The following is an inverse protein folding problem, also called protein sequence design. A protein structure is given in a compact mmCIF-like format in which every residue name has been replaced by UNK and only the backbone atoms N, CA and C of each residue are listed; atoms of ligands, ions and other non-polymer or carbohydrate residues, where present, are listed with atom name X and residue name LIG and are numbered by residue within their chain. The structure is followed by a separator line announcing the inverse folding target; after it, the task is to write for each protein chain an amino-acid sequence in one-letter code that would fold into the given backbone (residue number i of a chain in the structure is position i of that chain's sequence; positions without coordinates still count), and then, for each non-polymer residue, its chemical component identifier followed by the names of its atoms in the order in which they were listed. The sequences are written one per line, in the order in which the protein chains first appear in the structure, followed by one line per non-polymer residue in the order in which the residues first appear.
data_IF_741242874388
#
_entry.id   IF_741242874388
#
_cell.length_a   1.000
_cell.length_b   1.000
_cell.length_c   1.000
_cell.angle_alpha   90.00
_cell.angle_beta   90.00
_cell.angle_gamma   90.00
#
_symmetry.space_group_name_H-M   'P 1'
#
loop_
_entity.id
_entity.type
_entity.pdbx_description
1 polymer ?
#
# COMPACT_ATOMS: atom_id res chain seq x y z
N UNK A 1 14.04 -15.08 -2.93
CA UNK A 1 13.83 -13.84 -3.80
C UNK A 1 12.90 -13.25 -3.19
N UNK A 2 12.96 -12.02 -2.30
CA UNK A 2 11.94 -11.14 -1.02
C UNK A 2 12.31 -10.24 -1.52
N UNK A 3 11.04 -9.36 -2.64
CA UNK A 3 10.82 -8.56 -2.54
C UNK A 3 9.24 -8.03 -1.72
N UNK A 4 9.18 -7.47 -1.31
CA UNK A 4 7.85 -6.25 -0.68
C UNK A 4 8.38 -4.85 -1.15
N UNK A 5 6.89 -3.99 -1.85
CA UNK A 5 7.46 -2.80 -1.82
C UNK A 5 6.17 -2.29 -1.88
N UNK A 6 6.05 -1.33 -0.88
CA UNK A 6 5.09 -0.53 -1.19
C UNK A 6 5.74 0.95 -2.01
N UNK A 7 4.94 0.93 -3.01
CA UNK A 7 4.78 2.47 -3.83
C UNK A 7 4.02 3.73 -3.32
N UNK A 8 4.79 5.19 -2.82
CA UNK A 8 4.07 6.18 -2.20
C UNK A 8 3.89 6.83 -3.49
N UNK A 9 3.10 8.13 -3.82
CA UNK A 9 3.22 8.76 -4.75
C UNK A 9 2.67 9.89 -4.47
N UNK A 10 3.29 11.22 -4.92
CA UNK A 10 3.16 12.94 -4.66
C UNK A 10 3.22 13.43 -5.93
N UNK A 11 1.92 14.84 -6.00
CA UNK A 11 2.02 15.16 -7.68
C UNK A 11 2.98 16.64 -7.45
N UNK A 12 3.68 17.26 -8.70
CA UNK A 12 2.90 17.57 -9.46
C UNK A 12 2.88 16.39 -11.05
N UNK A 13 4.25 15.95 -11.42
CA UNK A 13 4.14 14.65 -12.26
C UNK A 13 4.18 13.38 -11.80
N UNK A 14 4.16 12.66 -10.75
CA UNK A 14 4.13 11.72 -10.07
C UNK A 14 5.81 11.25 -9.85
N UNK A 15 6.12 11.63 -8.39
CA UNK A 15 7.31 11.69 -7.01
C UNK A 15 7.16 9.66 -6.53
N UNK A 16 7.25 9.14 -7.09
CA UNK A 16 7.39 7.65 -6.39
C UNK A 16 8.22 7.08 -5.05
N UNK A 17 8.28 7.03 -3.87
CA UNK A 17 9.27 6.33 -2.99
C UNK A 17 8.63 4.52 -3.28
N UNK A 18 9.96 4.55 -3.28
CA UNK A 18 9.47 2.48 -3.58
C UNK A 18 9.92 2.06 -2.05
N UNK A 19 9.49 1.69 -0.92
CA UNK A 19 9.90 0.75 -0.07
C UNK A 19 10.76 -0.96 -0.87
N UNK A 20 11.96 -1.35 -0.65
CA UNK A 20 12.81 -1.73 -1.17
C UNK A 20 14.12 -2.19 -0.36
N UNK A 21 14.07 -3.55 0.44
CA UNK A 21 14.93 -3.94 1.61
C UNK A 21 16.30 -3.74 1.26
N UNK A 22 16.71 -2.51 0.10
CA UNK A 22 18.25 -2.72 0.15
C UNK A 22 18.92 -1.08 0.74
N UNK A 23 18.20 -0.46 1.36
CA UNK A 23 18.13 0.52 2.44
C UNK A 23 18.41 -0.18 4.14
N UNK A 24 19.33 0.51 4.92
CA UNK A 24 19.91 -0.48 6.04
C UNK A 24 18.48 0.23 6.87
N UNK A 25 18.56 -1.26 7.54
CA UNK A 25 17.45 -0.89 8.48
C UNK A 25 17.52 -0.54 10.04
N UNK A 26 16.61 0.68 10.09
CA UNK A 26 16.87 1.56 11.70
C UNK A 26 15.83 2.35 11.68
N UNK A 27 15.49 3.03 13.07
CA UNK A 27 14.81 4.56 13.44
C UNK A 27 14.54 4.97 12.02
N UNK A 28 15.82 5.67 11.41
CA UNK A 28 15.70 6.38 10.59
C UNK A 28 15.00 6.36 9.27
N UNK A 29 15.19 4.86 9.04
CA UNK A 29 14.14 4.42 7.84
C UNK A 29 12.63 4.55 8.36
N UNK A 30 12.62 3.77 9.23
CA UNK A 30 11.34 4.19 9.67
C UNK A 30 10.57 5.16 9.70
N UNK A 31 11.20 6.51 9.81
CA UNK A 31 10.85 7.86 10.11
C UNK A 31 10.33 8.42 8.47
N UNK A 32 11.29 8.26 8.12
CA UNK A 32 11.40 8.35 6.00
C UNK A 32 10.14 8.22 5.72
N UNK A 33 9.79 6.43 5.95
CA UNK A 33 8.25 6.02 5.34
C UNK A 33 7.56 6.70 6.30
N UNK A 34 7.22 6.81 7.25
CA UNK A 34 6.46 7.49 8.01
C UNK A 34 6.18 8.77 7.18
N UNK A 35 7.30 9.20 7.36
CA UNK A 35 7.41 10.97 6.85
C UNK A 35 7.06 11.00 4.99
N UNK A 36 6.81 10.34 4.26
CA UNK A 36 6.76 9.97 3.36
C UNK A 36 5.10 9.38 2.99
N UNK A 37 4.78 8.55 3.88
CA UNK A 37 3.04 8.18 3.81
C UNK A 37 2.18 9.49 4.40
N UNK A 38 2.84 9.82 5.44
CA UNK A 38 1.67 11.10 6.17
C UNK A 38 1.66 12.31 5.02
N UNK A 39 2.86 12.61 4.21
CA UNK A 39 2.99 13.15 2.99
C UNK A 39 2.06 13.12 1.45
N UNK A 40 2.29 11.47 1.21
CA UNK A 40 1.61 11.04 0.08
C UNK A 40 -0.05 11.32 0.17
N UNK A 41 -0.74 11.60 -1.69
CA UNK A 41 -2.22 11.18 -1.74
C UNK A 41 -2.73 9.94 -1.79
N UNK A 42 -1.93 9.08 -2.69
CA UNK A 42 -2.01 7.65 -2.45
C UNK A 42 -0.93 6.62 -2.29
N UNK A 43 -1.58 5.56 -2.18
CA UNK A 43 -0.13 4.24 -1.78
C UNK A 43 -1.21 3.18 -2.60
N UNK A 44 0.46 2.39 -3.14
CA UNK A 44 0.25 1.25 -3.53
C UNK A 44 0.37 0.51 -2.57
N UNK A 45 -0.24 -0.81 -2.46
CA UNK A 45 -0.43 -1.60 -1.32
C UNK A 45 0.04 -3.28 -2.57
N UNK A 46 1.49 -3.28 -2.52
CA UNK A 46 1.86 -4.67 -3.84
C UNK A 46 1.81 -5.80 -2.67
N UNK A 47 -0.25 -6.91 -2.52
CA UNK A 47 0.72 -7.64 -1.40
C UNK A 47 0.95 -9.46 -2.24
N UNK A 48 2.23 -9.88 -2.10
CA UNK A 48 3.03 -10.89 -2.52
C UNK A 48 2.04 -12.16 -1.16
N UNK A 49 2.65 -13.25 -1.84
CA UNK A 49 2.23 -14.40 -0.92
C UNK A 49 2.63 -14.20 0.26
N UNK A 50 3.85 -13.69 0.53
CA UNK A 50 4.40 -13.28 1.84
C UNK A 50 4.52 -12.08 2.48
N UNK A 51 3.64 -11.65 2.23
CA UNK A 51 3.25 -9.78 2.82
C UNK A 51 2.96 -9.62 3.92
N UNK A 52 2.06 -11.14 4.48
CA UNK A 52 1.26 -11.02 6.12
C UNK A 52 2.13 -11.22 6.71
N UNK A 53 3.67 -12.24 6.78
CA UNK A 53 4.84 -12.81 7.13
C UNK A 53 5.78 -11.19 7.49
N UNK A 54 5.18 -10.53 7.26
CA UNK A 54 6.47 -9.04 7.34
C UNK A 54 5.54 -7.99 8.38
N UNK A 55 6.68 -7.72 9.17
CA UNK A 55 5.66 -6.56 10.07
C UNK A 55 5.81 -5.60 9.64
N UNK A 56 6.94 -5.28 9.01
CA UNK A 56 7.09 -3.53 8.16
C UNK A 56 5.98 -3.33 7.75
N UNK A 57 5.86 -4.60 6.41
CA UNK A 57 4.60 -4.20 5.31
C UNK A 57 3.30 -4.04 5.99
N UNK A 58 2.95 -5.27 6.73
CA UNK A 58 1.86 -4.74 7.95
C UNK A 58 1.43 -3.20 8.47
N UNK A 59 2.91 -2.57 9.51
CA UNK A 59 2.73 -1.30 9.50
C UNK A 59 2.84 -0.38 8.53
N UNK A 60 3.36 -0.44 7.85
CA UNK A 60 3.19 0.33 6.79
C UNK A 60 1.57 0.53 5.74
N UNK A 61 1.28 -0.37 5.75
CA UNK A 61 -0.05 -1.12 5.23
C UNK A 61 -1.01 -0.30 6.37
N UNK A 62 -1.21 -0.17 7.50
CA UNK A 62 -1.74 0.42 8.91
C UNK A 62 -2.02 1.79 8.99
N UNK A 63 0.00 2.30 8.93
CA UNK A 63 -0.08 3.39 8.30
C UNK A 63 -0.91 4.61 7.58
N UNK A 64 -0.77 3.79 6.40
CA UNK A 64 -1.71 4.27 5.37
C UNK A 64 -3.21 4.44 5.62
N UNK A 65 -3.76 3.40 6.03
CA UNK A 65 -5.20 3.45 6.67
C UNK A 65 -5.23 4.47 7.45
N UNK A 66 -4.66 4.21 8.70
CA UNK A 66 -4.87 5.62 9.40
C UNK A 66 -4.96 6.86 9.45
N UNK A 67 -4.12 7.06 8.04
CA UNK A 67 -4.14 8.54 7.73
C UNK A 67 -4.40 8.29 6.80
N UNK A 68 -5.56 8.16 6.36
CA UNK A 68 -7.16 8.00 5.51
C UNK A 68 -6.50 7.97 4.05
N UNK A 69 -5.13 7.71 3.39
CA UNK A 69 -4.78 7.48 2.55
C UNK A 69 -5.26 6.62 1.27
N UNK A 70 -5.83 7.52 0.26
CA UNK A 70 -6.29 6.46 -0.78
C UNK A 70 -5.07 5.41 -1.05
N UNK A 71 -5.80 4.01 -1.07
CA UNK A 71 -4.51 3.16 -1.11
C UNK A 71 -4.99 2.13 -2.53
N UNK A 72 -4.18 1.70 -3.50
CA UNK A 72 -4.71 1.31 -4.45
C UNK A 72 -3.62 -0.26 -4.44
N UNK A 73 -4.04 -1.79 -4.11
CA UNK A 73 -4.18 -2.66 -3.84
C UNK A 73 -4.03 -3.46 -5.19
N UNK A 74 -2.56 -4.23 -5.08
CA UNK A 74 -2.28 -4.67 -6.54
C UNK A 74 -2.21 -6.28 -5.56
N UNK A 75 -2.73 -7.36 -5.57
CA UNK A 75 -2.89 -8.68 -5.51
C UNK A 75 -1.97 -9.49 -7.03
N UNK A 76 -0.13 -9.56 -6.47
CA UNK A 76 0.62 -10.62 -7.17
C UNK A 76 0.45 -12.20 -6.69
N UNK A 77 -0.08 -12.88 -7.25
CA UNK A 77 -0.02 -14.22 -6.88
C UNK A 77 -0.54 -14.86 -5.78
N UNK A 78 -1.51 -13.99 -5.27
CA UNK A 78 -1.85 -13.61 -4.21
C UNK A 78 -4.13 -13.37 -4.53
N UNK A 79 -4.72 -14.27 -3.69
CA UNK A 79 -6.47 -13.50 -3.80
C UNK A 79 -6.89 -12.80 -2.37
N UNK A 80 -6.86 -11.75 -2.40
CA UNK A 80 -7.78 -11.47 -1.13
C UNK A 80 -8.12 -11.72 0.44
N UNK A 81 -8.72 -12.56 -0.29
CA UNK A 81 -9.43 -14.22 0.82
C UNK A 81 -8.23 -14.82 1.56
N UNK A 82 -7.13 -14.79 0.81
CA UNK A 82 -5.47 -15.77 1.49
C UNK A 82 -4.77 -15.07 2.53
N UNK A 83 -4.97 -13.54 2.19
CA UNK A 83 -4.81 -12.66 3.10
C UNK A 83 -4.79 -12.79 4.46
N UNK A 84 -3.78 -12.94 5.24
CA UNK A 84 -4.31 -13.10 6.85
C UNK A 84 -2.54 -13.27 7.42
N UNK A 85 -2.48 -12.49 8.27
CA UNK A 85 -1.86 -12.88 9.54
C UNK A 85 -1.81 -14.07 10.24
N UNK A 86 -0.50 -14.80 10.31
CA UNK A 86 -0.46 -15.78 11.31
C UNK A 86 -0.55 -14.90 12.78
N UNK A 87 -1.01 -15.95 13.82
CA UNK A 87 -0.83 -15.25 15.22
C UNK A 87 0.63 -15.80 15.71
N UNK A 88 1.71 -15.03 15.64
CA UNK A 88 2.75 -15.19 16.31
C UNK A 88 2.63 -14.27 17.67
N UNK A 89 3.16 -15.07 19.00
CA UNK A 89 3.18 -14.82 20.23
C UNK A 89 3.96 -13.63 20.45
N UNK A 90 5.46 -13.07 19.67
CA UNK A 90 5.65 -12.06 19.44
C UNK A 90 4.94 -10.78 19.03
N UNK A 91 3.95 -10.49 18.50
CA UNK A 91 2.88 -9.34 18.50
C UNK A 91 1.33 -9.03 19.53
N UNK A 92 2.34 -7.45 20.10
CA UNK A 92 1.29 -7.52 21.12
C UNK A 92 0.11 -7.02 20.11
N UNK A 93 -0.88 -7.58 21.49
CA UNK A 93 -2.84 -7.31 21.04
C UNK A 93 -3.22 -6.45 20.30
N UNK A 94 -2.65 -5.24 20.42
CA UNK A 94 -2.90 -3.83 19.74
C UNK A 94 -2.09 -3.79 18.43
N UNK A 95 -1.15 -4.06 18.14
CA UNK A 95 -0.71 -4.02 16.74
C UNK A 95 -1.36 -5.39 15.68
N UNK A 96 -1.27 -6.21 16.39
CA UNK A 96 -2.07 -6.87 15.95
C UNK A 96 -3.86 -6.91 14.89
N UNK A 97 -4.81 -6.13 16.55
CA UNK A 97 -5.83 -5.20 15.82
C UNK A 97 -5.31 -4.16 14.71
N UNK A 98 -4.71 -3.63 14.77
CA UNK A 98 -4.06 -2.35 13.93
C UNK A 98 -3.76 -2.83 12.42
N UNK A 99 -3.54 -4.25 12.29
CA UNK A 99 -3.09 -4.67 11.06
C UNK A 99 -4.29 -5.62 10.78
N UNK A 100 -4.83 -6.33 11.52
CA UNK A 100 -6.40 -6.93 11.02
C UNK A 100 -7.07 -6.06 10.73
N UNK A 101 -7.29 -5.03 11.13
CA UNK A 101 -7.77 -3.30 10.96
C UNK A 101 -7.77 -3.25 9.22
N UNK A 102 -6.22 -2.87 8.94
CA UNK A 102 -6.02 -2.07 7.58
C UNK A 102 -6.18 -3.41 6.60
N UNK A 103 -5.85 -5.01 7.04
CA UNK A 103 -6.00 -5.64 5.97
C UNK A 103 -7.61 -6.08 5.85
N UNK A 104 -8.21 -5.84 6.33
CA UNK A 104 -9.63 -5.89 6.30
C UNK A 104 -9.78 -4.79 5.06
N UNK A 105 -9.67 -3.60 5.45
CA UNK A 105 -10.29 -2.16 4.68
C UNK A 105 -9.22 -2.83 3.44
N UNK A 106 -8.08 -3.18 2.84
CA UNK A 106 -7.72 -3.48 1.89
C UNK A 106 -8.14 -4.67 1.11
N UNK A 107 -8.63 -5.55 1.52
CA UNK A 107 -9.06 -6.98 1.17
C UNK A 107 -10.33 -5.95 0.23
N UNK A 108 -10.85 -5.35 0.98
CA UNK A 108 -12.61 -4.78 -0.14
C UNK A 108 -12.54 -3.03 -1.03
N UNK A 109 -11.08 -3.22 -0.94
CA UNK A 109 -10.45 -1.72 -1.21
C UNK A 109 -10.78 -2.62 -2.81
N UNK A 110 -11.36 -2.00 -3.87
CA UNK A 110 -11.10 -2.49 -5.30
C UNK A 110 -9.73 -2.42 -5.65
N UNK A 111 -9.26 -3.53 -5.86
CA UNK A 111 -7.51 -3.47 -6.66
C UNK A 111 -7.55 -4.00 -7.89
N UNK A 112 -6.17 -4.29 -8.05
CA UNK A 112 -6.00 -5.03 -9.71
C UNK A 112 -5.25 -6.53 -9.10
N UNK A 113 -5.75 -7.54 -9.82
CA UNK A 113 -4.83 -8.41 -9.57
C UNK A 113 -4.11 -9.21 -10.77
N UNK A 114 -2.73 -9.90 -10.32
CA UNK A 114 -1.61 -10.01 -11.19
C UNK A 114 -0.78 -11.63 -11.00
N UNK A 115 -0.92 -11.85 -12.28
CA UNK A 115 -0.08 -13.34 -11.90
C UNK A 115 1.13 -13.06 -13.34
N UNK A 116 2.14 -13.33 -11.74
CA UNK A 116 3.94 -13.22 -12.26
C UNK A 116 4.29 -14.28 -13.52
N UNK A 117 3.89 -14.90 -13.52
CA UNK A 117 3.97 -16.32 -14.33
C UNK A 117 3.71 -16.00 -15.76
N UNK A 118 2.22 -15.72 -16.23
CA UNK A 118 1.16 -15.60 -17.36
C UNK A 118 1.03 -14.06 -17.68
N UNK A 119 1.09 -13.12 -16.62
CA UNK A 119 0.44 -11.97 -16.96
C UNK A 119 1.70 -11.38 -17.68
N UNK A 120 0.75 -9.80 -18.36
CA UNK A 120 1.55 -8.55 -19.00
C UNK A 120 1.97 -7.71 -17.99
N UNK A 121 3.01 -7.89 -17.71
CA UNK A 121 3.64 -6.30 -17.24
C UNK A 121 3.20 -5.34 -17.84
N UNK A 122 3.37 -4.88 -18.86
CA UNK A 122 2.87 -3.83 -19.42
C UNK A 122 1.39 -3.24 -19.22
N UNK A 123 0.57 -4.31 -18.92
CA UNK A 123 -1.02 -4.40 -18.87
C UNK A 123 -1.09 -3.58 -17.46
N UNK A 124 -0.45 -4.45 -16.30
CA UNK A 124 -0.45 -4.36 -14.91
C UNK A 124 0.03 -2.70 -14.44
N UNK A 125 1.33 -2.40 -15.23
CA UNK A 125 1.48 -0.97 -15.48
C UNK A 125 0.92 0.25 -15.67
N UNK A 126 0.43 -0.37 -16.63
CA UNK A 126 -0.80 0.74 -17.31
C UNK A 126 -1.83 0.58 -16.41
N UNK A 127 -2.60 -0.31 -15.89
CA UNK A 127 -3.59 -0.34 -15.11
C UNK A 127 -3.27 1.03 -13.62
N UNK A 128 -2.06 0.29 -13.32
CA UNK A 128 -1.34 0.86 -12.35
C UNK A 128 -1.60 2.18 -12.40
N UNK A 129 -0.75 2.88 -13.17
CA UNK A 129 -0.39 4.54 -13.52
C UNK A 129 -2.11 5.01 -13.26
N UNK A 130 -3.02 4.55 -14.42
CA UNK A 130 -4.02 4.90 -14.42
C UNK A 130 -4.63 4.79 -13.59
N UNK A 131 -5.29 3.88 -12.37
CA UNK A 131 -5.64 4.00 -11.20
C UNK A 131 -5.12 5.27 -10.42
N UNK A 132 -3.35 5.27 -10.15
CA UNK A 132 -2.98 6.22 -9.40
C UNK A 132 -3.77 7.92 -10.17
N UNK A 133 -3.13 7.87 -11.48
CA UNK A 133 -3.70 9.31 -12.07
C UNK A 133 -5.69 9.36 -11.54
N UNK A 134 -6.28 8.51 -12.00
CA UNK A 134 -7.94 8.77 -11.89
C UNK A 134 -8.14 8.95 -9.81
N UNK A 135 -6.93 8.61 -8.95
CA UNK A 135 -7.20 9.00 -7.62
C UNK A 135 -6.39 10.24 -7.65
N UNK A 136 -5.57 11.02 -7.91
CA UNK A 136 -5.35 12.33 -7.74
C UNK A 136 -5.99 13.13 -8.43
N UNK A 137 -6.78 12.69 -9.77
CA UNK A 137 -7.66 13.88 -10.50
C UNK A 137 -9.25 14.12 -10.08
N UNK A 138 -9.13 13.11 -9.63
CA UNK A 138 -10.98 12.73 -8.53
C UNK A 138 -10.92 13.89 -6.35
N UNK A 139 -9.38 14.67 -6.37
CA UNK A 139 -9.69 15.56 -5.81
C UNK A 139 -10.15 16.59 -5.80
N UNK A 140 -10.55 17.56 -6.87
CA UNK A 140 -10.99 18.92 -7.19
C UNK A 140 -12.51 18.94 -7.52
N UNK A 141 -13.19 18.21 -6.84
CA UNK A 141 -14.85 18.74 -7.10
C UNK A 141 -15.55 19.18 -5.26
N UNK A 142 -15.39 20.30 -4.84
CA UNK A 142 -16.45 20.90 -4.00
C UNK A 142 -15.82 21.36 -3.00
N UNK A 143 -16.10 22.82 -3.36
CA UNK A 143 -16.11 24.21 -2.74
C UNK A 143 -16.06 25.54 -3.80
N UNK A 144 -17.61 25.61 -3.91
CA UNK A 144 -17.52 26.95 -4.59
C UNK A 144 -18.15 27.86 -3.16
N UNK A 145 -17.82 28.85 -3.50
CA UNK A 145 -18.19 29.99 -2.02
C UNK A 145 -19.68 30.05 -2.44
N UNK A 146 -20.33 30.42 -1.33
CA UNK A 146 -21.89 30.59 -1.90
C UNK A 146 -21.70 32.49 -1.21
N UNK A 147 -22.51 32.77 -2.04
CA UNK A 147 -22.16 34.36 -2.45
C UNK A 147 -24.07 34.56 -2.25
#
# INVERSE_FOLDING_TARGET
MQRYSAVVARNYLVRAFLDSKNMKPGDKLLEEIEGAIRNCEVGIAVFSPRYCESYFCLHELALMVEKKKKIIPIFVDVRPSQLRIEYNQSCPDKELQRFNSALGEAKYTVGLTFNSLTGDWSELLRKASNAVIDNLIGGEAGEMPDN
#
